data_IF_044141344613
#
_entry.id   IF_044141344613
#
_cell.length_a   1.000
_cell.length_b   1.000
_cell.length_c   1.000
_cell.angle_alpha   90.00
_cell.angle_beta   90.00
_cell.angle_gamma   90.00
#
_symmetry.space_group_name_H-M   'P 1'
#
loop_
_entity.id
_entity.type
_entity.pdbx_description
1 polymer ?
#
# COMPACT_ATOMS: atom_id res chain seq x y z
N UNK A 1 -8.53 0.86 -28.89
CA UNK A 1 -7.66 -0.19 -28.79
C UNK A 1 -7.58 -1.26 -29.33
N UNK A 2 -6.10 -2.10 -29.35
CA UNK A 2 -5.55 -2.64 -30.42
C UNK A 2 -6.46 -3.65 -29.94
N UNK A 3 -6.73 -5.07 -30.54
CA UNK A 3 -7.34 -6.11 -30.82
C UNK A 3 -6.30 -7.04 -29.85
N UNK A 4 -4.94 -6.79 -30.30
CA UNK A 4 -3.98 -8.01 -29.73
C UNK A 4 -3.69 -7.02 -27.99
N UNK A 5 -3.64 -6.11 -28.05
CA UNK A 5 -3.86 -5.73 -26.49
C UNK A 5 -5.17 -6.18 -25.37
N UNK A 6 -6.52 -6.35 -26.57
CA UNK A 6 -7.26 -6.69 -25.45
C UNK A 6 -7.20 -8.44 -25.54
N UNK A 7 -6.69 -9.33 -26.62
CA UNK A 7 -6.41 -10.55 -26.52
C UNK A 7 -5.11 -11.25 -25.61
N UNK A 8 -4.03 -10.13 -25.16
CA UNK A 8 -3.25 -10.18 -24.40
C UNK A 8 -3.76 -10.17 -22.82
N UNK A 9 -4.70 -9.87 -22.71
CA UNK A 9 -4.98 -9.83 -20.88
C UNK A 9 -5.24 -11.40 -20.34
N UNK A 10 -5.46 -12.24 -21.75
CA UNK A 10 -6.30 -13.35 -21.11
C UNK A 10 -4.72 -14.60 -21.55
N UNK A 11 -3.93 -14.53 -22.02
CA UNK A 11 -2.80 -15.09 -22.22
C UNK A 11 -1.92 -15.77 -21.12
N UNK A 12 -2.12 -15.14 -20.17
CA UNK A 12 -1.23 -15.29 -18.87
C UNK A 12 -1.78 -16.54 -17.94
N UNK A 13 -0.69 -17.01 -18.08
CA UNK A 13 -1.15 -18.71 -17.13
C UNK A 13 -0.96 -18.65 -15.62
N UNK A 14 -1.65 -19.44 -14.99
CA UNK A 14 -1.63 -19.79 -13.86
C UNK A 14 -2.14 -20.97 -13.35
N UNK A 15 -1.52 -21.51 -12.01
CA UNK A 15 -1.93 -23.03 -11.57
C UNK A 15 -3.54 -22.95 -11.66
N UNK A 16 -3.98 -23.92 -12.24
CA UNK A 16 -5.06 -24.62 -12.58
C UNK A 16 -5.84 -23.19 -13.95
N UNK A 17 -5.31 -22.52 -14.69
CA UNK A 17 -5.33 -22.31 -15.77
C UNK A 17 -4.85 -22.51 -16.94
N UNK A 18 -5.20 -23.09 -17.62
CA UNK A 18 -4.40 -23.95 -19.04
C UNK A 18 -4.83 -23.48 -20.42
N UNK A 19 -6.16 -22.59 -20.05
CA UNK A 19 -6.39 -22.17 -21.64
C UNK A 19 -7.23 -21.03 -21.20
N UNK A 20 -7.64 -20.00 -22.18
CA UNK A 20 -8.86 -19.13 -21.76
C UNK A 20 -9.73 -19.08 -23.23
N UNK A 21 -10.76 -18.76 -23.63
CA UNK A 21 -11.88 -18.43 -24.17
C UNK A 21 -11.86 -17.22 -24.82
N UNK A 22 -12.04 -16.91 -26.44
CA UNK A 22 -12.42 -15.65 -26.77
C UNK A 22 -13.87 -15.60 -27.47
N UNK A 23 -14.64 -14.99 -26.87
CA UNK A 23 -16.11 -14.95 -27.43
C UNK A 23 -16.17 -13.78 -27.98
N UNK A 24 -16.19 -13.68 -29.87
CA UNK A 24 -15.91 -12.31 -30.60
C UNK A 24 -17.68 -12.42 -31.31
N UNK A 25 -18.24 -11.37 -30.68
CA UNK A 25 -19.26 -11.07 -31.38
C UNK A 25 -19.52 -10.30 -32.75
N UNK A 26 -18.51 -9.78 -32.88
CA UNK A 26 -18.43 -9.11 -33.67
C UNK A 26 -17.80 -9.25 -35.06
N UNK A 27 -16.88 -10.36 -34.97
CA UNK A 27 -16.23 -11.16 -36.01
C UNK A 27 -14.68 -10.22 -36.26
N UNK A 28 -14.01 -9.75 -35.08
CA UNK A 28 -13.33 -9.11 -35.25
C UNK A 28 -11.81 -9.70 -35.87
N UNK A 29 -12.11 -11.26 -35.08
CA UNK A 29 -10.97 -11.88 -35.94
C UNK A 29 -10.78 -11.91 -37.17
N UNK A 30 -11.55 -12.14 -37.93
CA UNK A 30 -11.30 -12.01 -39.22
C UNK A 30 -10.09 -11.27 -39.79
N UNK A 31 -10.50 -9.76 -39.34
CA UNK A 31 -9.42 -8.96 -39.41
C UNK A 31 -8.15 -8.93 -38.66
N UNK A 32 -8.17 -9.14 -37.63
CA UNK A 32 -6.47 -9.40 -36.94
C UNK A 32 -6.01 -10.83 -36.92
N UNK A 33 -6.97 -11.63 -37.59
CA UNK A 33 -6.31 -13.02 -37.37
C UNK A 33 -4.76 -13.10 -37.89
N UNK A 34 -3.65 -13.16 -37.50
CA UNK A 34 -2.51 -13.34 -37.89
C UNK A 34 -1.64 -14.66 -37.40
N UNK A 35 -1.79 -16.21 -38.55
CA UNK A 35 -1.57 -17.16 -37.63
C UNK A 35 0.27 -17.98 -37.62
N UNK A 36 0.80 -16.29 -38.42
CA UNK A 36 2.33 -16.30 -37.90
C UNK A 36 2.92 -16.09 -36.44
N UNK A 37 1.98 -15.09 -36.02
CA UNK A 37 2.22 -15.02 -34.80
C UNK A 37 1.15 -15.32 -33.08
N UNK A 38 0.14 -15.62 -33.55
CA UNK A 38 -0.88 -15.90 -33.04
C UNK A 38 -1.21 -16.99 -33.07
N UNK A 39 -0.76 -18.16 -33.60
CA UNK A 39 -0.94 -19.55 -34.08
C UNK A 39 -2.41 -20.31 -34.44
N UNK A 40 -2.12 -21.20 -34.74
CA UNK A 40 -3.71 -21.66 -35.00
C UNK A 40 -4.71 -21.78 -33.57
N UNK A 41 -5.73 -21.56 -33.54
CA UNK A 41 -6.54 -21.67 -32.26
C UNK A 41 -7.06 -23.44 -31.95
N UNK A 42 -7.10 -23.88 -30.63
CA UNK A 42 -7.29 -25.03 -30.45
C UNK A 42 -8.77 -25.53 -30.87
N UNK A 43 -9.32 -26.30 -31.55
CA UNK A 43 -10.80 -26.64 -31.70
C UNK A 43 -11.46 -26.65 -30.23
N UNK A 44 -12.61 -26.16 -30.35
CA UNK A 44 -13.77 -26.42 -29.27
C UNK A 44 -13.92 -27.73 -28.78
N UNK A 45 -13.39 -28.19 -27.51
CA UNK A 45 -14.05 -29.90 -26.98
C UNK A 45 -14.91 -30.24 -27.23
N UNK A 46 -15.29 -31.23 -27.94
CA UNK A 46 -16.89 -31.22 -27.80
C UNK A 46 -17.32 -31.36 -26.64
N UNK A 47 -18.42 -31.50 -26.18
CA UNK A 47 -19.17 -31.60 -24.64
C UNK A 47 -19.12 -32.75 -24.23
N UNK A 48 -18.32 -33.26 -23.28
CA UNK A 48 -18.29 -34.52 -22.25
C UNK A 48 -19.33 -35.38 -22.21
N UNK A 49 -21.03 -34.92 -22.45
CA UNK A 49 -21.77 -35.50 -22.50
C UNK A 49 -22.36 -35.92 -23.75
N UNK A 50 -22.82 -34.57 -24.49
CA UNK A 50 -23.48 -35.31 -25.95
C UNK A 50 -22.61 -35.26 -27.07
N UNK A 51 -21.32 -34.58 -27.22
CA UNK A 51 -20.34 -35.02 -28.12
C UNK A 51 -20.42 -33.39 -29.23
N UNK A 52 -21.26 -32.65 -28.75
CA UNK A 52 -21.82 -31.74 -29.69
C UNK A 52 -20.85 -30.20 -29.70
N UNK A 53 -20.59 -28.94 -30.38
CA UNK A 53 -20.16 -28.38 -29.93
C UNK A 53 -21.01 -27.02 -31.19
N UNK A 54 -21.83 -25.93 -30.69
CA UNK A 54 -21.71 -25.84 -28.99
C UNK A 54 -22.53 -27.01 -28.56
N UNK A 55 -22.55 -27.04 -26.85
CA UNK A 55 -23.25 -28.15 -26.12
C UNK A 55 -24.65 -28.06 -26.58
N UNK A 56 -25.39 -29.05 -26.66
CA UNK A 56 -26.67 -28.97 -26.68
C UNK A 56 -27.65 -29.97 -25.41
N UNK A 57 -26.93 -30.12 -24.71
CA UNK A 57 -27.35 -30.24 -23.51
C UNK A 57 -28.20 -29.46 -22.57
N UNK A 58 -29.53 -30.13 -22.11
CA UNK A 58 -30.43 -29.19 -21.22
C UNK A 58 -29.52 -28.86 -20.17
N UNK A 59 -28.82 -28.09 -19.33
CA UNK A 59 -28.18 -27.02 -18.72
C UNK A 59 -29.75 -27.28 -17.67
N UNK A 60 -29.13 -27.80 -16.55
CA UNK A 60 -30.59 -28.27 -15.29
C UNK A 60 -30.88 -26.63 -14.78
N UNK A 61 -32.19 -25.86 -15.78
CA UNK A 61 -32.42 -24.41 -15.29
C UNK A 61 -32.52 -24.94 -13.31
N UNK A 62 -32.31 -23.79 -13.03
CA UNK A 62 -32.04 -23.89 -11.43
C UNK A 62 -33.74 -23.40 -11.07
N UNK A 63 -34.47 -23.75 -11.43
CA UNK A 63 -36.04 -23.32 -11.43
C UNK A 63 -36.09 -22.01 -10.52
N UNK A 64 -36.74 -21.09 -10.52
CA UNK A 64 -36.46 -20.08 -9.53
C UNK A 64 -37.77 -20.44 -8.48
N UNK A 65 -37.49 -20.09 -7.21
CA UNK A 65 -38.51 -20.32 -6.14
C UNK A 65 -39.71 -20.12 -6.47
N UNK A 66 -40.63 -21.45 -6.43
CA UNK A 66 -41.96 -21.47 -6.93
C UNK A 66 -42.83 -20.85 -5.65
N UNK A 67 -42.56 -20.16 -4.69
CA UNK A 67 -42.90 -18.76 -3.64
C UNK A 67 -42.32 -17.42 -4.15
N UNK A 68 -41.17 -17.35 -4.02
CA UNK A 68 -40.42 -15.56 -4.67
C UNK A 68 -40.15 -15.51 -5.66
N UNK A 69 -40.40 -16.39 -6.83
CA UNK A 69 -39.65 -15.95 -7.94
C UNK A 69 -38.09 -15.58 -8.17
N UNK A 70 -37.20 -15.14 -7.10
CA UNK A 70 -35.73 -15.12 -7.25
C UNK A 70 -34.76 -16.08 -7.04
N UNK A 71 -34.35 -16.19 -7.75
CA UNK A 71 -33.04 -16.69 -7.73
C UNK A 71 -31.35 -15.80 -7.33
N UNK A 72 -30.70 -16.05 -6.05
CA UNK A 72 -30.54 -16.95 -5.09
C UNK A 72 -32.72 -17.03 -4.04
N UNK A 73 -33.30 -18.14 -3.72
CA UNK A 73 -34.44 -18.04 -2.82
C UNK A 73 -34.26 -17.10 -2.09
N UNK A 74 -35.17 -15.48 -1.52
CA UNK A 74 -35.45 -14.95 -0.90
C UNK A 74 -35.73 -15.46 0.52
N UNK A 75 -36.87 -16.56 0.37
CA UNK A 75 -38.20 -17.19 1.40
C UNK A 75 -37.26 -17.80 2.48
N UNK A 76 -38.00 -16.47 3.66
CA UNK A 76 -37.75 -17.24 4.71
C UNK A 76 -36.90 -16.10 5.63
N UNK A 77 -36.02 -15.26 4.42
CA UNK A 77 -34.73 -14.80 5.19
C UNK A 77 -35.61 -13.10 4.74
N UNK A 78 -35.25 -12.68 6.39
CA UNK A 78 -35.67 -11.07 6.86
C UNK A 78 -34.24 -10.60 6.16
N UNK A 79 -34.68 -9.58 5.46
CA UNK A 79 -34.01 -8.47 4.75
C UNK A 79 -33.13 -7.93 5.65
N UNK A 80 -31.66 -8.04 5.77
CA UNK A 80 -30.71 -7.33 6.20
C UNK A 80 -30.68 -6.15 6.65
N UNK A 81 -31.00 -6.07 7.95
CA UNK A 81 -30.79 -4.46 8.18
C UNK A 81 -29.73 -3.20 7.96
N UNK A 82 -30.15 -2.23 7.79
CA UNK A 82 -29.72 -1.22 7.31
C UNK A 82 -28.50 -0.84 8.12
N UNK A 83 -27.21 -0.76 7.62
CA UNK A 83 -25.96 -0.60 8.11
C UNK A 83 -26.05 0.36 9.51
N UNK A 84 -26.03 0.42 10.46
CA UNK A 84 -26.26 1.53 11.49
C UNK A 84 -24.96 2.92 11.00
N UNK A 85 -24.68 2.76 10.81
CA UNK A 85 -23.21 3.81 10.36
C UNK A 85 -24.06 4.70 9.06
N UNK A 86 -24.33 4.03 8.03
CA UNK A 86 -24.81 4.44 6.41
C UNK A 86 -25.90 4.58 6.52
N UNK A 87 -26.76 3.60 6.62
CA UNK A 87 -28.25 3.49 6.43
C UNK A 87 -28.15 2.72 5.32
N UNK A 88 -27.17 2.44 4.52
CA UNK A 88 -27.88 1.64 2.92
C UNK A 88 -27.45 0.20 3.11
N UNK A 89 -27.99 -0.31 2.22
CA UNK A 89 -28.76 -1.95 1.86
C UNK A 89 -27.71 -2.04 0.67
N UNK A 90 -26.66 -2.64 0.16
CA UNK A 90 -25.67 -3.12 0.61
C UNK A 90 -25.03 -2.15 1.42
N UNK A 91 -24.24 -2.49 2.92
CA UNK A 91 -23.39 -1.36 3.35
C UNK A 91 -22.30 -1.53 2.69
N UNK A 92 -22.03 0.16 2.41
CA UNK A 92 -20.55 0.79 2.15
C UNK A 92 -19.56 1.19 3.11
N UNK A 93 -20.21 0.99 4.33
CA UNK A 93 -18.48 0.96 5.19
C UNK A 93 -17.49 0.47 5.04
N UNK A 94 -16.08 0.93 5.29
CA UNK A 94 -14.95 -0.13 5.21
C UNK A 94 -15.35 -0.92 6.16
N UNK A 95 -15.36 -2.64 5.92
CA UNK A 95 -15.68 -3.49 7.09
C UNK A 95 -14.05 -3.53 7.45
N UNK A 96 -14.02 -4.08 8.70
CA UNK A 96 -12.75 -4.59 9.38
C UNK A 96 -12.41 -5.94 9.11
N UNK A 97 -10.83 -6.09 8.99
CA UNK A 97 -10.58 -7.58 8.87
C UNK A 97 -9.36 -7.66 9.92
N UNK A 98 -9.03 -9.04 10.55
CA UNK A 98 -8.26 -9.07 11.44
C UNK A 98 -7.40 -10.52 10.43
N UNK A 99 -6.28 -10.12 10.62
CA UNK A 99 -5.46 -11.22 9.66
C UNK A 99 -4.31 -11.32 11.05
N UNK A 100 -3.92 -13.14 10.86
CA UNK A 100 -3.58 -13.65 12.09
C UNK A 100 -1.66 -13.85 11.24
N UNK A 101 -0.47 -13.03 11.68
CA UNK A 101 0.48 -13.11 11.64
C UNK A 101 1.23 -14.35 11.91
N UNK A 102 2.70 -14.96 11.55
CA UNK A 102 3.14 -16.10 11.76
C UNK A 102 3.72 -15.90 13.39
N UNK A 103 4.09 -14.80 14.06
CA UNK A 103 3.82 -14.86 15.71
C UNK A 103 2.36 -14.86 16.35
N UNK A 104 1.03 -15.23 15.73
CA UNK A 104 0.15 -15.64 16.27
C UNK A 104 -1.15 -14.61 16.75
N UNK A 105 -0.32 -13.59 16.61
CA UNK A 105 -1.29 -11.95 16.42
C UNK A 105 -1.87 -11.36 15.42
N UNK A 106 -3.21 -11.12 15.72
CA UNK A 106 -3.63 -10.53 14.98
C UNK A 106 -3.51 -9.13 14.32
N UNK A 107 -3.27 -8.19 12.97
CA UNK A 107 -3.46 -6.94 12.60
C UNK A 107 -4.89 -6.72 12.72
N UNK A 108 -5.67 -5.49 12.49
CA UNK A 108 -6.31 -5.37 12.09
C UNK A 108 -6.12 -4.46 11.17
N UNK A 109 -6.73 -4.49 9.86
CA UNK A 109 -7.00 -3.55 8.25
C UNK A 109 -8.22 -3.56 7.91
N UNK A 110 -8.40 -2.60 7.57
CA UNK A 110 -9.73 -2.43 6.39
C UNK A 110 -9.66 -3.65 5.45
N UNK A 111 -10.45 -4.20 5.42
CA UNK A 111 -10.68 -5.34 4.19
C UNK A 111 -11.45 -4.01 3.07
N UNK A 112 -10.46 -3.78 2.34
CA UNK A 112 -10.67 -3.22 1.43
C UNK A 112 -10.91 -4.17 0.03
N UNK A 113 -12.71 -4.88 -0.42
CA UNK A 113 -12.15 -5.30 -1.29
C UNK A 113 -11.40 -4.90 -2.44
N UNK A 114 -10.81 -6.01 -2.63
CA UNK A 114 -10.11 -5.79 -4.11
C UNK A 114 -8.34 -5.02 -3.66
N UNK A 115 -8.33 -4.67 -2.82
CA UNK A 115 -6.78 -4.53 -2.36
C UNK A 115 -5.56 -4.94 -2.79
N UNK A 116 -4.79 -5.20 -3.91
CA UNK A 116 -4.01 -6.12 -4.24
C UNK A 116 -2.67 -5.31 -4.32
N UNK A 117 -1.32 -6.21 -4.04
CA UNK A 117 0.05 -5.66 -4.09
C UNK A 117 0.59 -6.13 -5.15
N UNK A 118 1.82 -5.79 -5.46
CA UNK A 118 2.89 -6.29 -6.35
C UNK A 118 3.79 -6.75 -5.32
N UNK A 119 4.47 -8.12 -5.51
CA UNK A 119 5.53 -8.88 -5.54
C UNK A 119 7.13 -8.46 -5.86
N UNK A 120 8.12 -8.73 -5.64
CA UNK A 120 8.79 -8.34 -6.16
C UNK A 120 9.31 -9.15 -7.64
N UNK A 121 8.29 -10.42 -8.06
CA UNK A 121 8.21 -11.23 -9.28
C UNK A 121 7.42 -10.35 -9.87
N UNK A 122 6.37 -9.43 -9.87
CA UNK A 122 5.71 -8.96 -10.79
C UNK A 122 4.32 -9.40 -10.67
N UNK A 123 4.10 -10.56 -9.55
CA UNK A 123 2.37 -11.04 -9.55
C UNK A 123 2.06 -10.08 -8.03
N UNK A 124 0.39 -10.25 -8.74
CA UNK A 124 -0.55 -9.48 -7.18
C UNK A 124 -1.12 -10.77 -6.35
N UNK A 125 -0.54 -10.06 -5.17
CA UNK A 125 -1.14 -11.25 -3.95
C UNK A 125 -2.27 -9.68 -3.11
N UNK A 126 -2.63 -10.74 -2.23
CA UNK A 126 -3.47 -10.09 -1.75
C UNK A 126 -3.15 -9.12 -0.70
N UNK A 127 -3.69 -8.75 -0.09
CA UNK A 127 -3.36 -7.31 1.42
C UNK A 127 -2.69 -8.76 2.84
N UNK A 128 -3.72 -9.95 3.20
CA UNK A 128 -2.71 -11.01 3.77
C UNK A 128 -1.79 -11.38 3.38
N UNK A 129 -1.25 -11.57 2.08
CA UNK A 129 -0.16 -12.53 1.95
C UNK A 129 0.90 -11.07 1.69
N UNK A 130 0.40 -10.00 1.65
CA UNK A 130 1.67 -8.83 1.61
C UNK A 130 2.16 -8.87 2.95
N UNK A 131 1.01 -8.72 4.40
CA UNK A 131 1.52 -8.48 5.40
C UNK A 131 2.45 -9.88 5.99
N UNK A 132 1.92 -11.11 5.79
CA UNK A 132 2.19 -12.30 5.35
C UNK A 132 3.80 -12.17 5.15
N UNK A 133 4.45 -11.61 3.70
CA UNK A 133 5.54 -11.64 3.68
C UNK A 133 6.42 -10.45 3.79
N UNK A 134 5.43 -9.36 4.19
CA UNK A 134 6.33 -8.41 4.97
C UNK A 134 7.28 -8.35 6.40
N UNK A 135 6.30 -8.95 7.12
CA UNK A 135 6.32 -9.52 8.25
C UNK A 135 7.86 -11.18 8.61
N UNK A 136 7.64 -11.34 7.46
CA UNK A 136 8.70 -12.84 7.32
C UNK A 136 9.75 -12.35 7.01
N UNK A 137 10.06 -11.28 6.36
CA UNK A 137 11.05 -10.44 6.00
C UNK A 137 11.77 -9.28 6.57
N UNK A 138 11.18 -8.32 7.61
CA UNK A 138 11.16 -7.54 8.71
C UNK A 138 12.74 -7.73 9.49
N UNK A 139 12.70 -9.38 9.68
CA UNK A 139 14.06 -9.66 10.79
C UNK A 139 15.63 -9.67 9.44
N UNK A 140 15.25 -9.95 8.66
CA UNK A 140 16.17 -9.40 7.67
C UNK A 140 16.82 -7.93 7.56
N UNK A 141 16.29 -6.79 7.95
CA UNK A 141 16.39 -5.57 7.56
C UNK A 141 16.53 -5.05 9.20
N UNK A 142 15.91 -5.61 10.52
CA UNK A 142 16.42 -5.15 11.74
C UNK A 142 15.41 -5.81 12.74
N UNK A 143 15.85 -6.42 14.04
CA UNK A 143 15.71 -7.30 14.75
C UNK A 143 14.65 -6.78 16.16
N UNK A 144 14.99 -5.57 16.55
CA UNK A 144 14.27 -4.99 17.55
C UNK A 144 13.35 -3.48 16.95
N UNK A 145 12.58 -3.06 18.04
CA UNK A 145 11.79 -1.88 17.63
C UNK A 145 13.58 -0.53 17.98
N UNK A 146 13.70 -0.90 18.71
CA UNK A 146 14.85 0.34 19.27
C UNK A 146 16.18 0.11 17.78
N UNK A 147 16.70 -1.17 17.36
CA UNK A 147 17.24 -1.00 15.89
C UNK A 147 16.42 -0.28 14.96
N UNK A 148 15.15 -0.50 14.65
CA UNK A 148 14.36 -0.06 13.26
C UNK A 148 14.60 1.43 13.75
N UNK A 149 14.61 2.04 14.99
CA UNK A 149 14.24 3.58 15.56
C UNK A 149 15.58 4.10 15.04
N UNK A 150 16.97 3.15 15.26
CA UNK A 150 18.46 3.79 15.03
C UNK A 150 18.30 3.87 13.53
N UNK A 151 18.08 3.06 12.98
CA UNK A 151 17.83 3.09 11.19
C UNK A 151 17.24 4.22 10.83
N UNK A 152 15.75 4.44 11.60
CA UNK A 152 15.66 5.18 10.73
C UNK A 152 15.22 6.62 11.13
N UNK A 153 15.99 6.76 12.62
CA UNK A 153 16.14 8.29 12.66
C UNK A 153 17.55 8.96 12.03
N UNK A 154 18.02 8.22 11.35
CA UNK A 154 19.14 8.98 11.01
C UNK A 154 19.22 8.89 9.26
N UNK A 155 18.75 9.85 8.22
CA UNK A 155 18.17 10.41 7.05
C UNK A 155 18.77 8.86 6.03
N UNK A 156 20.77 8.86 6.02
CA UNK A 156 21.31 8.43 5.55
C UNK A 156 20.91 6.63 5.77
N UNK A 157 20.69 6.39 7.06
CA UNK A 157 20.24 5.01 7.71
C UNK A 157 19.04 4.42 6.93
N UNK A 158 18.39 5.36 6.97
CA UNK A 158 16.82 5.18 6.60
C UNK A 158 16.38 5.17 5.21
N UNK A 159 16.95 5.82 4.61
CA UNK A 159 17.41 5.73 3.05
C UNK A 159 17.83 4.29 2.49
N UNK A 160 18.85 4.42 3.24
CA UNK A 160 19.25 2.52 2.62
C UNK A 160 18.10 1.73 3.02
N UNK A 161 17.52 1.60 4.04
CA UNK A 161 16.19 0.84 4.48
C UNK A 161 15.49 0.97 3.88
N UNK A 162 15.20 1.89 3.14
CA UNK A 162 13.96 1.77 2.13
C UNK A 162 14.47 1.41 0.90
N UNK A 163 15.85 1.86 0.31
CA UNK A 163 15.74 1.18 -0.77
C UNK A 163 16.08 -0.37 -0.87
N UNK A 164 16.29 -0.80 0.66
CA UNK A 164 16.41 -2.95 0.52
C UNK A 164 15.18 -3.11 0.89
N UNK A 165 14.49 -2.65 1.22
CA UNK A 165 12.79 -3.09 1.18
C UNK A 165 12.39 -2.62 0.27
N UNK A 166 12.15 -2.17 -1.36
CA UNK A 166 12.31 -1.82 -2.24
C UNK A 166 12.42 -3.17 -3.16
N UNK A 167 14.04 -3.26 -2.90
CA UNK A 167 14.44 -4.48 -3.79
C UNK A 167 14.06 -5.66 -3.09
N UNK A 168 13.35 -6.04 -2.09
CA UNK A 168 12.97 -7.16 -1.47
C UNK A 168 11.21 -6.91 -2.15
N UNK A 169 10.60 -6.30 -2.58
CA UNK A 169 9.65 -6.39 -3.09
C UNK A 169 8.28 -5.52 -2.23
N UNK A 170 8.75 -4.22 -1.37
CA UNK A 170 7.88 -3.34 -0.11
C UNK A 170 8.22 -2.21 -0.63
N UNK A 171 8.10 -1.62 -1.92
CA UNK A 171 9.01 -0.36 -2.50
C UNK A 171 7.01 1.07 -1.30
N UNK A 172 7.81 2.05 -1.45
CA UNK A 172 7.42 2.92 -0.84
C UNK A 172 5.81 3.23 -1.33
N UNK A 173 5.20 2.78 -2.59
CA UNK A 173 4.09 2.88 -3.04
C UNK A 173 3.37 2.03 -2.39
N UNK A 174 3.51 0.44 -2.45
CA UNK A 174 2.73 -0.76 -1.65
C UNK A 174 2.94 -0.35 -0.39
N UNK A 175 3.98 0.59 0.73
CA UNK A 175 4.17 0.90 1.65
C UNK A 175 2.86 1.83 2.30
N UNK A 176 3.00 2.87 1.44
CA UNK A 176 1.66 3.71 1.41
C UNK A 176 0.21 3.21 1.22
N UNK A 177 0.21 2.12 0.33
CA UNK A 177 -1.47 1.29 0.25
C UNK A 177 -1.62 0.93 1.54
N UNK A 178 -0.70 0.07 1.94
CA UNK A 178 -0.41 -0.63 3.44
C UNK A 178 -0.94 0.68 4.76
N UNK A 179 -0.61 1.82 4.56
CA UNK A 179 -1.04 3.41 5.26
C UNK A 179 -2.19 3.11 5.65
N UNK A 180 -2.56 3.00 3.98
CA UNK A 180 -3.88 3.30 3.95
C UNK A 180 -5.05 2.14 4.69
N UNK A 181 -4.93 0.90 4.05
CA UNK A 181 -5.49 0.08 4.94
C UNK A 181 -5.54 -0.34 6.60
N UNK A 182 -4.64 0.26 6.79
CA UNK A 182 -4.33 0.49 8.50
C UNK A 182 -4.84 1.94 9.30
N UNK A 183 -5.51 2.57 8.18
CA UNK A 183 -5.72 4.04 8.54
C UNK A 183 -4.68 4.55 9.10
N UNK A 184 -3.66 4.36 8.87
CA UNK A 184 -2.56 5.37 9.00
C UNK A 184 -1.93 6.50 8.02
N UNK A 185 -2.77 7.37 7.53
CA UNK A 185 -2.15 7.90 6.11
C UNK A 185 -2.30 9.40 6.78
N UNK A 186 -2.15 9.39 7.95
CA UNK A 186 -1.36 10.82 8.49
C UNK A 186 -0.34 10.28 9.38
N UNK A 187 0.04 8.94 9.27
CA UNK A 187 1.64 8.36 10.04
C UNK A 187 2.51 8.33 9.01
N UNK A 188 3.54 8.27 10.05
CA UNK A 188 4.85 7.84 9.15
C UNK A 188 5.21 6.69 8.61
N UNK A 189 5.93 6.45 7.79
CA UNK A 189 6.27 5.11 7.49
C UNK A 189 6.93 4.06 8.64
N UNK A 190 7.94 4.58 9.59
CA UNK A 190 8.01 4.44 10.51
C UNK A 190 6.76 3.39 10.86
N UNK A 191 5.69 4.42 11.30
CA UNK A 191 4.87 3.74 12.38
C UNK A 191 4.02 2.62 11.93
N UNK A 192 4.05 1.99 10.08
CA UNK A 192 3.76 1.46 9.52
C UNK A 192 4.17 0.08 9.85
N UNK A 193 6.04 0.18 9.54
CA UNK A 193 6.80 -0.80 9.84
C UNK A 193 6.93 -1.46 11.23
N UNK A 194 6.92 -0.22 12.08
CA UNK A 194 6.44 -1.07 13.71
C UNK A 194 5.27 -1.54 13.83
N UNK A 195 4.22 -1.05 13.52
CA UNK A 195 3.07 -1.78 13.38
C UNK A 195 2.90 -2.81 12.97
N UNK A 196 3.40 -3.29 11.88
CA UNK A 196 3.61 -4.63 11.01
C UNK A 196 4.34 -5.44 12.43
N UNK A 197 5.58 -5.27 12.81
CA UNK A 197 6.47 -5.69 13.43
C UNK A 197 5.68 -6.04 14.71
N UNK A 198 5.29 -5.24 15.41
CA UNK A 198 4.77 -5.34 16.88
C UNK A 198 2.95 -5.10 16.62
N UNK A 199 2.51 -6.22 17.00
CA UNK A 199 0.72 -6.20 17.30
C UNK A 199 0.65 -4.69 18.16
N UNK A 200 1.31 -4.70 19.34
CA UNK A 200 0.66 -4.29 20.43
C UNK A 200 1.12 -2.26 20.20
N UNK A 201 1.53 -2.38 19.16
CA UNK A 201 1.72 -0.63 18.84
C UNK A 201 0.82 -0.01 17.99
N UNK A 202 0.47 0.98 18.24
CA UNK A 202 -0.55 1.92 17.46
C UNK A 202 0.31 3.20 16.82
N UNK A 203 0.03 2.85 15.15
CA UNK A 203 0.62 4.46 14.85
C UNK A 203 0.37 5.77 15.25
N UNK A 204 1.02 6.32 15.49
CA UNK A 204 0.85 8.04 15.89
C UNK A 204 0.74 8.90 14.82
N UNK A 205 0.17 10.06 14.62
CA UNK A 205 0.24 11.10 13.26
C UNK A 205 1.76 11.58 13.32
N UNK A 206 1.87 12.28 12.14
CA UNK A 206 2.84 12.63 12.23
C UNK A 206 2.76 14.48 12.69
N UNK A 207 1.94 15.31 13.17
CA UNK A 207 1.43 15.97 13.25
C UNK A 207 1.81 15.65 15.09
N UNK A 208 1.16 14.64 15.55
CA UNK A 208 1.37 14.19 16.61
C UNK A 208 3.05 13.77 17.12
N UNK A 209 3.68 13.53 16.24
CA UNK A 209 5.19 12.99 16.47
C UNK A 209 5.81 14.34 16.34
N UNK A 210 5.58 15.55 15.51
CA UNK A 210 6.56 16.41 15.44
C UNK A 210 5.78 17.17 16.63
N UNK A 211 4.95 17.35 17.02
CA UNK A 211 4.31 18.00 18.40
C UNK A 211 5.41 17.75 19.45
N UNK A 212 5.37 16.09 19.72
CA UNK A 212 6.30 15.77 20.61
C UNK A 212 8.07 15.97 20.62
N UNK A 213 8.52 16.20 19.36
CA UNK A 213 9.71 16.43 19.42
C UNK A 213 9.95 17.73 19.67
N UNK A 214 9.39 18.67 19.13
CA UNK A 214 9.40 20.07 19.62
C UNK A 214 9.85 20.67 20.49
N UNK A 215 9.25 20.37 21.90
CA UNK A 215 10.07 20.28 23.11
C UNK A 215 11.25 20.07 23.07
N UNK A 216 11.73 19.01 22.92
CA UNK A 216 12.99 18.37 23.25
C UNK A 216 14.08 18.96 22.22
N UNK A 217 13.60 19.68 21.07
CA UNK A 217 14.19 19.71 20.23
C UNK A 217 14.06 21.65 20.29
N UNK A 218 13.27 22.07 20.95
CA UNK A 218 13.88 23.47 20.73
C UNK A 218 14.62 24.08 22.18
N UNK A 219 14.53 22.97 23.04
CA UNK A 219 15.22 23.79 24.14
C UNK A 219 16.98 23.52 24.03
N UNK A 220 16.91 23.58 22.47
CA UNK A 220 18.70 23.58 22.32
C UNK A 220 19.09 23.92 21.11
N UNK A 221 17.95 24.88 20.80
CA UNK A 221 18.32 25.65 19.40
C UNK A 221 17.90 27.44 19.55
N UNK A 222 18.70 27.93 18.93
CA UNK A 222 17.94 29.60 18.95
C UNK A 222 16.85 30.15 17.90
N UNK A 223 16.51 31.11 18.40
CA UNK A 223 15.21 31.07 17.50
C UNK A 223 15.44 31.38 15.92
N UNK A 224 16.26 31.23 15.53
CA UNK A 224 16.24 31.53 14.05
C UNK A 224 16.34 29.94 13.39
N UNK A 225 16.90 28.91 14.11
CA UNK A 225 17.14 27.43 13.87
C UNK A 225 15.34 26.79 14.62
N UNK A 226 15.38 27.46 15.25
CA UNK A 226 13.46 27.00 15.87
C UNK A 226 12.69 27.71 14.56
N UNK A 227 12.84 28.49 13.88
CA UNK A 227 11.91 28.81 12.78
C UNK A 227 12.03 28.40 11.85
N UNK A 228 13.22 27.48 11.23
CA UNK A 228 14.00 27.02 10.55
C UNK A 228 13.08 25.52 10.84
N UNK A 229 13.66 25.17 11.43
CA UNK A 229 13.07 23.60 12.17
C UNK A 229 11.42 23.67 11.83
N UNK A 230 10.83 23.86 12.61
CA UNK A 230 9.46 24.39 12.67
C UNK A 230 9.00 24.40 11.05
N UNK A 231 9.22 25.18 10.02
CA UNK A 231 9.41 25.11 8.90
C UNK A 231 9.07 23.78 8.35
N UNK A 232 10.79 23.25 8.21
CA UNK A 232 10.74 21.46 8.15
C UNK A 232 9.73 20.36 8.02
N UNK A 233 9.21 20.91 10.01
CA UNK A 233 7.94 20.08 10.84
C UNK A 233 6.83 19.85 9.90
N UNK A 234 6.18 21.13 9.52
CA UNK A 234 5.17 21.54 8.81
C UNK A 234 5.49 20.53 7.91
N UNK A 235 6.31 21.02 6.91
CA UNK A 235 6.45 20.02 5.27
C UNK A 235 6.19 18.66 5.59
N UNK A 236 7.10 17.92 6.67
CA UNK A 236 6.97 16.80 6.91
C UNK A 236 5.53 16.15 7.45
N UNK A 237 4.94 16.91 8.19
CA UNK A 237 3.55 16.62 8.19
C UNK A 237 2.50 16.32 7.22
N UNK A 238 2.80 17.76 6.12
CA UNK A 238 2.12 17.70 5.23
C UNK A 238 2.91 16.49 4.06
N UNK A 239 3.72 16.00 3.68
CA UNK A 239 4.04 15.61 2.49
C UNK A 239 4.77 14.29 2.83
N UNK A 240 5.35 14.17 4.51
CA UNK A 240 6.03 12.79 4.72
C UNK A 240 7.43 12.77 5.18
N UNK A 241 7.99 12.03 5.41
CA UNK A 241 9.26 11.40 5.55
C UNK A 241 10.18 11.80 4.71
N UNK A 242 9.40 11.77 3.29
CA UNK A 242 11.01 12.18 1.98
C UNK A 242 11.11 13.62 2.04
N UNK A 243 10.34 14.37 3.02
CA UNK A 243 10.49 16.05 3.07
C UNK A 243 12.42 16.00 4.57
N UNK A 244 12.11 14.74 4.96
CA UNK A 244 13.11 14.98 5.45
C UNK A 244 14.81 14.42 5.34
N UNK A 245 14.43 13.98 3.88
CA UNK A 245 15.91 13.59 3.12
C UNK A 245 16.54 14.19 3.09
N UNK A 246 18.35 14.01 3.26
CA UNK A 246 19.34 15.23 3.21
C UNK A 246 19.05 15.71 1.84
N UNK A 247 18.59 15.20 0.86
CA UNK A 247 19.07 15.71 -0.84
C UNK A 247 17.30 16.86 -0.72
N UNK A 248 16.74 17.08 0.20
CA UNK A 248 15.78 18.71 0.66
C UNK A 248 16.43 19.43 1.25
N UNK A 249 17.30 19.82 1.32
CA UNK A 249 17.75 20.49 2.40
C UNK A 249 18.12 21.71 1.71
N UNK A 250 19.01 21.37 0.32
CA UNK A 250 18.89 23.16 -0.93
C UNK A 250 17.39 23.36 -0.95
N UNK A 251 16.66 22.71 -1.35
CA UNK A 251 15.62 22.62 -1.15
C UNK A 251 14.40 24.04 -0.40
N UNK A 252 14.50 23.45 0.97
CA UNK A 252 13.97 23.84 1.83
C UNK A 252 14.40 24.79 2.16
N UNK A 253 15.68 25.32 1.98
CA UNK A 253 16.82 26.27 2.32
C UNK A 253 15.97 27.85 1.71
N UNK A 254 16.09 27.18 0.62
CA UNK A 254 15.86 28.07 -0.95
C UNK A 254 14.36 28.56 -0.48
N UNK A 255 13.50 27.41 -0.43
CA UNK A 255 12.14 27.57 -0.13
C UNK A 255 11.77 28.98 0.78
N UNK A 256 12.35 28.88 2.15
CA UNK A 256 12.14 29.76 2.89
C UNK A 256 12.73 30.61 3.22
N UNK A 257 13.96 30.97 2.46
CA UNK A 257 14.79 32.11 2.41
C UNK A 257 15.27 32.71 1.09
N UNK A 258 14.61 32.29 0.69
CA UNK A 258 14.89 32.87 -1.42
C UNK A 258 16.05 32.11 -1.59
N UNK A 259 17.18 32.63 -1.24
CA UNK A 259 18.54 31.74 -1.86
C UNK A 259 19.05 31.16 -0.56
N UNK A 260 20.39 30.20 -0.99
CA UNK A 260 21.14 29.33 -0.16
C UNK A 260 22.12 30.85 0.47
N UNK A 261 22.46 31.53 -0.03
CA UNK A 261 23.18 32.54 0.43
C UNK A 261 22.40 33.62 1.84
N UNK A 262 21.21 33.78 1.43
CA UNK A 262 20.32 34.40 2.42
C UNK A 262 20.52 33.36 3.91
N UNK A 263 19.87 32.23 3.50
CA UNK A 263 19.60 31.42 4.45
C UNK A 263 21.42 30.92 5.52
N UNK A 264 22.49 31.14 4.81
CA UNK A 264 23.67 30.98 5.47
C UNK A 264 23.38 32.08 6.11
N UNK A 265 23.64 33.72 5.64
CA UNK A 265 23.89 34.82 6.65
C UNK A 265 22.77 35.04 7.42
N UNK A 266 21.75 34.07 7.56
CA UNK A 266 21.16 33.41 9.18
C UNK A 266 21.25 32.52 10.40
N UNK A 267 21.16 31.69 9.13
CA UNK A 267 21.44 30.72 10.13
C UNK A 267 22.75 30.12 10.13
N UNK A 268 24.08 30.25 9.81
CA UNK A 268 25.20 30.19 9.98
C UNK A 268 25.65 29.35 8.92
N UNK A 269 27.25 28.42 9.08
CA UNK A 269 27.69 27.99 8.38
C UNK A 269 27.18 26.78 7.72
N UNK A 270 27.09 26.00 6.52
CA UNK A 270 26.79 24.93 5.75
C UNK A 270 26.46 23.57 6.93
N UNK A 271 28.32 23.63 7.27
CA UNK A 271 28.47 22.20 8.18
C UNK A 271 27.04 22.48 9.37
N UNK A 272 27.19 23.54 9.79
CA UNK A 272 26.23 23.82 11.11
C UNK A 272 24.74 23.32 10.83
N UNK A 273 24.18 23.93 9.51
CA UNK A 273 22.91 23.91 8.95
C UNK A 273 22.71 22.33 8.86
N UNK A 274 23.62 21.27 7.84
CA UNK A 274 23.46 20.09 7.57
C UNK A 274 23.66 19.46 8.95
N UNK A 275 24.50 19.59 9.88
CA UNK A 275 24.78 18.77 11.07
C UNK A 275 22.98 19.39 11.82
N UNK A 276 22.27 20.25 12.06
CA UNK A 276 21.39 20.58 12.37
C UNK A 276 20.25 19.65 12.24
N UNK A 277 20.29 19.97 10.45
CA UNK A 277 18.91 18.99 9.95
C UNK A 277 19.18 17.69 10.13
N UNK A 278 20.00 16.33 10.18
CA UNK A 278 20.29 15.63 10.42
C UNK A 278 19.88 15.44 11.38
N UNK A 279 20.40 16.24 12.88
CA UNK A 279 20.45 16.00 14.17
C UNK A 279 19.25 16.03 14.86
N UNK A 280 18.40 16.89 14.50
CA UNK A 280 17.09 16.89 14.88
C UNK A 280 16.39 15.67 14.90
N UNK A 281 16.11 15.40 13.41
CA UNK A 281 15.66 13.81 13.35
C UNK A 281 15.17 12.85 14.05
N UNK A 282 16.44 12.86 14.95
CA UNK A 282 16.49 11.43 15.99
C UNK A 282 15.38 11.86 16.86
N UNK A 283 15.36 12.82 17.30
CA UNK A 283 14.35 13.65 18.52
C UNK A 283 12.82 13.30 17.88
N UNK A 284 12.60 13.22 16.86
CA UNK A 284 11.17 12.47 15.65
C UNK A 284 10.55 11.04 16.22
N UNK A 285 11.62 10.33 16.90
CA UNK A 285 11.23 9.26 17.34
C UNK A 285 11.61 8.50 18.32
N UNK A 286 12.30 9.56 19.33
CA UNK A 286 12.77 8.94 21.23
C UNK A 286 11.20 8.66 21.77
N UNK A 287 11.54 7.89 22.44
CA UNK A 287 10.85 7.35 23.36
C UNK A 287 10.10 7.93 24.18
N UNK A 288 11.01 8.23 25.34
CA UNK A 288 10.52 9.67 26.26
C UNK A 288 11.57 10.48 26.01
N UNK A 289 10.97 11.96 26.02
CA UNK A 289 11.93 13.02 26.90
C UNK A 289 12.14 12.27 28.30
N UNK A 290 13.31 12.80 28.81
CA UNK A 290 13.67 11.94 30.17
C UNK A 290 13.64 13.75 30.95
#
# INVERSE_FOLDING_TARGET
>A
MEFKQIVGRGTRLFDGKEFFTIYDFVNAYQRFSDPEWDGEPQPEEPCAICGEIPCVCKKPSLQPCPVCGQRPCICGKEPPEPCAVCGQRPCICPKKAKVKLKDGEAREIQHIIGTSFWNADGKLISAQEFLENLFGELPNFFKSEEELRQIWSNPITRKSLLEKLDEAGFGKDELKTLQKLINAEKSDLFDVLEYVFNSDFEPITREERATRAKATIFALLNDKQKEFIEFVLTKYVEAGVSELDQEKLPILLQTKYQSLEDAMGILGDVQNISSLFIEFQKHLYETKVA
#
